data_IF_113961761210
#
_entry.id   IF_113961761210
#
_cell.length_a   1.000
_cell.length_b   1.000
_cell.length_c   1.000
_cell.angle_alpha   90.00
_cell.angle_beta   90.00
_cell.angle_gamma   90.00
#
_symmetry.space_group_name_H-M   'P 1'
#
loop_
_entity.id
_entity.type
_entity.pdbx_description
1 polymer ?
#
# COMPACT_ATOMS: atom_id res chain seq x y z
N UNK A 1 20.82 8.33 11.37
CA UNK A 1 19.75 8.16 12.33
C UNK A 1 18.45 7.63 12.35
N UNK A 2 18.24 6.85 13.05
CA UNK A 2 16.99 6.15 12.01
C UNK A 2 15.49 6.77 12.91
N UNK A 3 15.07 7.23 11.61
CA UNK A 3 13.82 7.53 11.03
C UNK A 3 12.41 6.54 11.37
N UNK A 4 12.64 5.64 11.31
CA UNK A 4 11.31 4.82 11.30
C UNK A 4 11.67 3.47 12.06
N UNK A 5 10.55 2.50 12.18
CA UNK A 5 10.57 1.40 13.03
C UNK A 5 11.47 0.55 12.06
N UNK A 6 12.11 -0.66 12.38
CA UNK A 6 12.68 -1.76 11.75
C UNK A 6 12.61 -3.00 11.96
N UNK A 7 11.92 -3.68 13.47
CA UNK A 7 11.57 -4.65 14.17
C UNK A 7 10.14 -4.59 14.33
N UNK A 8 9.41 -6.03 14.43
CA UNK A 8 7.86 -6.45 14.44
C UNK A 8 7.64 -5.38 15.86
N UNK A 9 8.02 -5.91 16.69
CA UNK A 9 7.99 -4.88 18.07
C UNK A 9 7.92 -3.58 18.01
N UNK A 10 9.32 -2.75 17.42
CA UNK A 10 9.16 -1.36 17.41
C UNK A 10 7.68 -0.61 16.23
N UNK A 11 7.41 -1.30 15.36
CA UNK A 11 6.11 -1.18 14.51
C UNK A 11 5.04 -1.01 15.92
N UNK A 12 4.61 -2.01 16.35
CA UNK A 12 3.59 -2.55 17.45
C UNK A 12 3.13 -1.68 18.20
N UNK A 13 4.45 -1.11 19.16
CA UNK A 13 5.03 -0.29 20.31
C UNK A 13 4.86 1.13 19.57
N UNK A 14 5.27 1.15 18.75
CA UNK A 14 5.12 2.51 17.84
C UNK A 14 3.40 3.08 17.62
N UNK A 15 2.76 2.12 17.46
CA UNK A 15 1.23 1.83 16.84
C UNK A 15 0.47 2.06 17.90
N UNK A 16 1.09 1.48 19.34
CA UNK A 16 -0.24 1.41 20.36
C UNK A 16 0.46 2.83 21.26
N UNK A 17 1.32 3.45 21.57
CA UNK A 17 1.56 4.96 21.34
C UNK A 17 1.08 5.89 20.81
N UNK A 18 0.47 5.59 19.39
CA UNK A 18 0.31 6.82 18.21
C UNK A 18 -0.50 6.13 17.57
N UNK A 19 -1.57 5.41 17.78
CA UNK A 19 -2.41 5.20 16.61
C UNK A 19 -2.82 6.34 15.65
N UNK A 20 -2.66 6.16 14.59
CA UNK A 20 -3.33 7.66 13.68
C UNK A 20 -4.58 6.82 12.65
N UNK A 21 -4.87 5.81 13.33
CA UNK A 21 -6.35 5.26 12.76
C UNK A 21 -7.07 4.22 13.48
N UNK A 22 -7.70 5.28 14.91
CA UNK A 22 -7.93 5.39 15.97
C UNK A 22 -10.10 4.36 15.12
N UNK A 23 -10.19 4.83 14.08
CA UNK A 23 -11.49 4.89 13.48
C UNK A 23 -11.69 3.34 13.17
N UNK A 24 -10.22 3.16 12.78
CA UNK A 24 -10.18 1.47 12.54
C UNK A 24 -10.65 0.53 13.10
N UNK A 25 -12.22 0.05 13.23
CA UNK A 25 -12.15 -1.01 14.05
C UNK A 25 -12.78 -2.38 13.22
N UNK A 26 -11.46 -2.90 12.96
CA UNK A 26 -11.81 -4.57 12.73
C UNK A 26 -11.87 -5.44 13.47
N UNK A 27 -13.54 -5.98 13.32
CA UNK A 27 -13.66 -7.28 14.13
C UNK A 27 -12.63 -8.53 14.44
N UNK A 28 -12.07 -8.48 14.78
CA UNK A 28 -10.98 -9.88 15.43
C UNK A 28 -11.47 -10.51 15.80
N UNK A 29 -11.39 -11.57 14.93
CA UNK A 29 -12.59 -13.21 15.82
C UNK A 29 -10.92 -13.72 16.68
N UNK A 30 -12.07 -14.20 17.72
CA UNK A 30 -11.23 -14.57 19.14
C UNK A 30 -10.47 -16.10 18.64
N UNK A 31 -10.94 -17.01 18.07
CA UNK A 31 -9.59 -17.88 17.47
C UNK A 31 -9.23 -18.33 15.96
N UNK A 32 -7.95 -17.91 16.03
CA UNK A 32 -7.26 -17.47 14.42
C UNK A 32 -7.44 -18.52 13.54
N UNK A 33 -8.38 -19.64 14.26
CA UNK A 33 -9.19 -20.29 12.94
C UNK A 33 -9.88 -19.97 11.89
N UNK A 34 -10.98 -19.21 12.44
CA UNK A 34 -12.22 -17.95 12.15
C UNK A 34 -11.65 -16.90 11.50
N UNK A 35 -10.05 -16.87 11.45
CA UNK A 35 -10.00 -15.26 10.61
C UNK A 35 -10.02 -15.57 9.35
N UNK A 36 -10.64 -14.37 8.11
CA UNK A 36 -10.41 -14.76 7.08
C UNK A 36 -9.33 -14.11 6.01
N UNK A 37 -8.94 -14.13 5.15
CA UNK A 37 -8.30 -13.69 4.43
C UNK A 37 -8.39 -11.92 4.32
N UNK A 38 -6.88 -11.18 4.38
CA UNK A 38 -7.34 -9.80 4.19
C UNK A 38 -6.63 -8.91 3.04
N UNK A 39 -7.20 -8.15 2.79
CA UNK A 39 -6.57 -6.84 1.58
C UNK A 39 -7.03 -5.48 2.93
N UNK A 40 -5.31 -5.05 2.76
CA UNK A 40 -5.21 -3.88 3.08
C UNK A 40 -5.04 -2.92 2.36
N UNK A 41 -5.60 -1.72 1.80
CA UNK A 41 -5.72 -1.46 0.39
C UNK A 41 -5.70 0.20 1.32
N UNK A 42 -5.23 0.67 0.55
CA UNK A 42 -4.30 2.36 0.47
C UNK A 42 -3.06 2.68 0.06
N UNK A 43 -3.15 3.78 0.17
CA UNK A 43 -1.94 4.92 -0.45
C UNK A 43 -0.61 4.31 0.10
N UNK A 44 0.40 4.66 -0.26
CA UNK A 44 1.82 4.52 0.58
C UNK A 44 1.98 5.23 1.68
N UNK A 45 2.69 4.43 2.75
CA UNK A 45 3.30 5.09 3.37
C UNK A 45 2.57 5.69 4.90
N UNK A 46 1.50 5.25 4.96
CA UNK A 46 -0.03 5.71 5.33
C UNK A 46 -0.12 4.61 6.74
N UNK A 47 0.93 3.52 6.66
CA UNK A 47 0.99 2.68 7.96
C UNK A 47 -0.18 1.68 8.10
N UNK A 48 0.02 1.00 6.87
CA UNK A 48 -0.95 -0.20 6.76
C UNK A 48 -0.02 -1.34 7.12
N UNK A 49 1.30 -1.28 7.46
CA UNK A 49 2.01 -2.40 7.68
C UNK A 49 1.85 -2.56 8.93
N UNK A 50 2.11 -1.35 9.43
CA UNK A 50 1.91 -1.39 11.04
C UNK A 50 -0.05 -2.05 11.46
N UNK A 51 -1.03 -1.48 10.98
CA UNK A 51 -2.41 -2.11 11.13
C UNK A 51 -2.20 -3.56 11.34
N UNK A 52 -1.67 -4.02 10.17
CA UNK A 52 -1.57 -5.67 9.47
C UNK A 52 -0.69 -6.14 10.79
N UNK A 53 0.27 -5.47 11.51
CA UNK A 53 1.03 -6.29 12.64
C UNK A 53 0.04 -6.24 14.09
N UNK A 54 -0.49 -5.19 14.06
CA UNK A 54 -1.07 -5.06 14.96
C UNK A 54 -2.50 -6.16 15.05
N UNK A 55 -2.76 -5.76 13.97
CA UNK A 55 -4.19 -7.09 13.42
C UNK A 55 -3.90 -8.24 13.86
N UNK A 56 -2.82 -8.98 13.49
CA UNK A 56 -1.44 -10.45 13.92
C UNK A 56 -1.25 -10.42 15.68
N UNK A 57 -0.88 -9.35 16.13
CA UNK A 57 -0.22 -8.93 17.58
C UNK A 57 -1.37 -10.21 18.39
N UNK A 58 -2.84 -10.09 18.13
CA UNK A 58 -3.78 -10.93 18.82
C UNK A 58 -3.76 -12.35 18.90
N UNK A 59 -3.05 -13.17 17.85
CA UNK A 59 -2.72 -13.97 17.71
C UNK A 59 -1.70 -14.85 18.09
N UNK A 60 -0.44 -13.82 17.91
CA UNK A 60 0.85 -14.01 18.83
C UNK A 60 1.42 -14.38 19.74
N UNK A 61 1.67 -15.92 20.43
CA UNK A 61 2.01 -16.12 21.63
C UNK A 61 2.91 -15.23 22.45
N UNK A 62 4.04 -14.82 21.57
CA UNK A 62 5.21 -14.20 22.29
C UNK A 62 4.83 -12.83 21.40
N UNK A 63 3.55 -12.45 21.62
CA UNK A 63 3.19 -10.65 20.78
C UNK A 63 4.18 -10.07 20.07
N UNK A 64 4.78 -10.93 18.96
CA UNK A 64 5.40 -10.00 17.70
C UNK A 64 7.09 -10.05 18.22
N UNK A 65 7.32 -10.53 19.40
CA UNK A 65 8.56 -10.18 20.00
C UNK A 65 10.09 -11.02 18.86
N UNK A 66 9.26 -12.02 18.91
CA UNK A 66 10.36 -13.33 17.90
C UNK A 66 10.06 -12.79 17.01
N UNK A 67 11.47 -12.76 15.68
CA UNK A 67 11.95 -11.98 14.96
C UNK A 67 12.75 -12.45 13.95
N UNK A 68 12.79 -13.84 12.98
CA UNK A 68 14.47 -14.13 12.40
C UNK A 68 13.92 -14.05 11.21
N UNK A 69 15.06 -14.46 10.22
CA UNK A 69 14.91 -14.06 8.84
C UNK A 69 15.10 -15.63 8.26
N UNK A 70 14.47 -16.24 7.18
CA UNK A 70 14.65 -17.18 6.53
C UNK A 70 15.58 -16.99 5.27
N UNK A 71 16.65 -17.47 4.74
CA UNK A 71 16.96 -17.27 2.90
C UNK A 71 16.41 -18.42 2.44
N UNK A 72 16.13 -18.49 1.23
CA UNK A 72 15.94 -19.12 0.56
C UNK A 72 17.23 -19.17 -0.85
N UNK A 73 18.04 -20.05 -1.59
CA UNK A 73 18.90 -19.98 -2.81
C UNK A 73 18.35 -20.55 -3.61
N UNK A 74 17.78 -20.36 -4.61
CA UNK A 74 17.42 -20.80 -5.83
C UNK A 74 18.57 -20.95 -7.08
N UNK A 75 18.64 -21.85 -7.77
CA UNK A 75 19.55 -21.51 -8.67
C UNK A 75 19.99 -20.04 -9.35
N UNK A 76 19.06 -19.15 -9.22
CA UNK A 76 19.42 -17.99 -9.80
C UNK A 76 19.33 -17.16 -9.28
N UNK A 77 18.91 -17.04 -8.08
CA UNK A 77 18.80 -16.01 -7.22
C UNK A 77 18.52 -16.51 -5.36
N UNK A 78 18.81 -15.46 -5.02
CA UNK A 78 18.61 -15.70 -3.17
C UNK A 78 17.58 -14.57 -3.00
N UNK A 79 16.44 -15.00 -2.01
CA UNK A 79 15.65 -14.47 -1.34
C UNK A 79 15.67 -14.65 0.32
N UNK A 80 15.88 -13.42 0.86
CA UNK A 80 15.31 -13.66 2.46
C UNK A 80 14.29 -13.06 2.61
N UNK A 81 13.14 -13.80 3.68
CA UNK A 81 11.80 -13.46 4.05
C UNK A 81 12.26 -13.44 6.01
N UNK A 82 11.42 -12.47 6.31
CA UNK A 82 11.43 -12.04 7.70
C UNK A 82 9.86 -13.38 8.16
N UNK A 83 10.25 -13.55 9.49
CA UNK A 83 9.17 -14.74 9.85
C UNK A 83 8.98 -14.33 11.76
N UNK A 84 7.79 -14.41 11.81
CA UNK A 84 7.70 -14.83 13.53
C UNK A 84 7.39 -15.91 13.85
N UNK A 85 6.84 -16.14 15.37
CA UNK A 85 6.18 -17.17 15.54
C UNK A 85 4.59 -17.88 14.62
N UNK A 86 4.05 -16.47 14.13
CA UNK A 86 2.69 -17.28 13.35
C UNK A 86 2.82 -16.90 12.35
N UNK A 87 3.35 -15.29 11.64
CA UNK A 87 3.30 -15.06 10.50
C UNK A 87 4.57 -15.19 9.74
N UNK A 88 4.79 -14.54 8.05
CA UNK A 88 5.74 -14.72 7.37
C UNK A 88 5.35 -13.42 6.52
N UNK A 89 6.73 -13.27 5.88
CA UNK A 89 6.42 -11.88 5.36
C UNK A 89 7.44 -12.01 4.05
N UNK A 90 6.02 -11.67 2.92
CA UNK A 90 7.05 -11.81 1.64
C UNK A 90 6.77 -10.52 0.97
N UNK A 91 7.71 -9.74 0.17
CA UNK A 91 7.89 -8.61 -0.74
C UNK A 91 7.52 -9.14 -1.97
N UNK A 92 6.74 -8.65 -2.73
CA UNK A 92 6.17 -9.37 -3.63
C UNK A 92 7.07 -8.34 -4.96
N UNK A 93 6.99 -7.02 -5.08
CA UNK A 93 8.23 -6.62 -5.63
C UNK A 93 9.46 -6.86 -5.75
N UNK A 94 9.86 -7.66 -4.52
CA UNK A 94 11.53 -7.96 -4.59
C UNK A 94 11.56 -9.55 -5.21
N UNK A 95 10.30 -10.46 -5.70
CA UNK A 95 10.42 -11.77 -6.38
C UNK A 95 10.85 -11.63 -8.08
N UNK A 96 10.76 -10.30 -8.73
CA UNK A 96 11.29 -10.26 -9.96
C UNK A 96 10.83 -11.20 -10.95
N UNK A 97 11.35 -11.14 -11.94
CA UNK A 97 10.96 -12.00 -13.50
C UNK A 97 10.67 -13.36 -12.96
N UNK A 98 11.34 -13.84 -12.21
CA UNK A 98 10.96 -15.79 -11.75
C UNK A 98 10.08 -15.53 -10.72
N UNK A 99 9.52 -14.93 -10.50
CA UNK A 99 8.01 -14.79 -9.14
C UNK A 99 7.42 -16.25 -9.11
N UNK A 100 7.04 -16.42 -9.95
CA UNK A 100 6.31 -17.81 -10.04
C UNK A 100 7.14 -18.99 -9.18
N UNK A 101 8.55 -19.23 -9.62
CA UNK A 101 8.93 -20.35 -9.56
C UNK A 101 9.55 -20.36 -7.98
N UNK A 102 10.21 -18.54 -8.02
CA UNK A 102 10.54 -18.42 -6.31
C UNK A 102 9.19 -18.14 -5.31
N UNK A 103 7.84 -18.17 -5.71
CA UNK A 103 6.54 -17.93 -4.62
C UNK A 103 6.67 -19.42 -4.62
N UNK A 104 6.74 -20.33 -5.30
CA UNK A 104 6.10 -21.75 -5.60
C UNK A 104 7.14 -22.62 -4.42
N UNK A 105 8.45 -21.97 -4.43
CA UNK A 105 9.55 -22.61 -3.27
C UNK A 105 9.35 -22.17 -2.11
N UNK A 106 9.00 -20.95 -1.78
CA UNK A 106 9.01 -20.02 -0.66
C UNK A 106 7.31 -20.72 -0.12
N UNK A 107 6.51 -20.77 -0.54
CA UNK A 107 5.50 -21.16 -0.48
C UNK A 107 5.12 -22.70 0.12
N UNK A 108 5.70 -23.60 -0.48
CA UNK A 108 5.96 -25.32 0.29
C UNK A 108 6.77 -25.48 1.12
N UNK A 109 7.81 -24.40 1.53
CA UNK A 109 8.56 -24.34 2.19
C UNK A 109 8.25 -23.45 3.79
N UNK A 110 7.08 -22.91 3.65
CA UNK A 110 6.10 -22.37 4.40
C UNK A 110 5.27 -23.37 5.10
N UNK A 111 4.93 -23.58 4.00
CA UNK A 111 3.56 -25.05 4.38
C UNK A 111 3.97 -26.22 5.16
N UNK A 112 5.64 -26.33 5.00
CA UNK A 112 6.68 -27.50 5.59
C UNK A 112 6.39 -26.85 7.24
N UNK A 113 7.07 -25.85 7.25
CA UNK A 113 7.55 -25.27 8.74
C UNK A 113 6.11 -25.06 9.73
N UNK A 114 5.05 -24.89 8.99
CA UNK A 114 3.89 -24.42 9.28
C UNK A 114 2.98 -26.19 9.50
N UNK A 115 3.35 -27.19 9.08
CA UNK A 115 3.05 -28.55 8.75
C UNK A 115 3.75 -29.40 10.38
N UNK A 116 4.83 -28.65 10.68
CA UNK A 116 5.42 -29.32 12.23
C UNK A 116 4.84 -28.75 13.46
N UNK A 117 4.19 -27.55 13.32
CA UNK A 117 3.27 -26.81 14.15
C UNK A 117 2.48 -27.38 14.71
N UNK A 118 2.07 -26.81 16.54
CA UNK A 118 0.64 -27.62 17.03
C UNK A 118 -0.40 -27.12 16.56
N UNK A 119 -0.08 -26.05 16.09
CA UNK A 119 -1.62 -25.35 15.59
C UNK A 119 -1.72 -25.13 14.62
N UNK A 120 -0.64 -25.90 13.68
CA UNK A 120 -1.19 -26.00 12.17
C UNK A 120 -1.52 -24.90 11.25
N UNK A 121 -1.50 -23.25 11.75
CA UNK A 121 -2.27 -22.16 11.24
C UNK A 121 -1.09 -21.13 11.39
N UNK A 122 -1.48 -20.34 10.36
CA UNK A 122 -0.14 -19.51 10.07
C UNK A 122 -0.53 -18.27 9.57
N UNK A 123 -0.26 -17.09 9.06
CA UNK A 123 -0.39 -15.60 8.33
C UNK A 123 0.55 -15.79 7.04
N UNK A 124 0.30 -15.43 5.95
CA UNK A 124 1.58 -15.04 5.04
C UNK A 124 0.72 -13.59 4.28
N UNK A 125 2.13 -12.89 4.91
CA UNK A 125 1.51 -11.39 4.85
C UNK A 125 2.34 -10.94 3.38
N UNK A 126 1.78 -10.91 2.39
CA UNK A 126 2.12 -10.17 1.13
C UNK A 126 2.56 -8.83 1.22
N UNK A 127 3.49 -8.21 0.87
CA UNK A 127 3.87 -6.66 1.14
C UNK A 127 3.76 -6.27 -0.51
N UNK A 128 3.31 -4.92 -0.76
CA UNK A 128 3.78 -4.48 -2.34
C UNK A 128 2.86 -5.60 -3.33
N UNK A 129 2.04 -6.28 -2.86
CA UNK A 129 1.33 -6.88 -3.18
C UNK A 129 0.80 -6.15 -4.67
N UNK A 130 0.49 -4.86 -5.51
CA UNK A 130 0.20 -4.67 -6.40
C UNK A 130 1.39 -4.53 -7.53
N UNK A 131 2.80 -5.05 -6.84
CA UNK A 131 3.80 -5.07 -7.79
C UNK A 131 4.43 -6.54 -8.34
N UNK A 132 3.19 -7.39 -8.46
CA UNK A 132 3.28 -8.45 -8.11
C UNK A 132 3.03 -8.90 -9.96
N UNK A 133 3.91 -9.64 -10.83
CA UNK A 133 4.08 -9.94 -11.87
C UNK A 133 2.48 -10.98 -12.14
N UNK A 134 2.12 -10.23 -13.39
CA UNK A 134 0.83 -10.77 -13.37
C UNK A 134 0.67 -12.66 -13.81
N UNK A 135 1.78 -13.13 -14.38
CA UNK A 135 2.29 -14.93 -14.40
C UNK A 135 1.95 -14.83 -12.79
N UNK A 136 2.24 -14.32 -11.82
CA UNK A 136 1.89 -15.08 -10.55
C UNK A 136 0.89 -14.67 -9.74
N UNK A 137 0.38 -13.31 -10.35
CA UNK A 137 -0.71 -13.13 -10.09
C UNK A 137 -2.73 -14.24 -10.67
N UNK A 138 -2.03 -14.64 -12.24
CA UNK A 138 -2.66 -15.60 -12.77
C UNK A 138 -3.05 -16.52 -12.09
N UNK A 139 -2.21 -17.41 -10.89
CA UNK A 139 -1.82 -18.76 -10.27
C UNK A 139 -2.35 -18.33 -8.68
N UNK A 140 -2.18 -17.17 -8.37
CA UNK A 140 -2.19 -17.07 -7.26
C UNK A 140 -3.32 -17.26 -5.88
N UNK A 141 -4.68 -17.26 -6.87
CA UNK A 141 -5.52 -18.08 -6.63
C UNK A 141 -5.74 -19.48 -6.45
N UNK A 142 -4.94 -20.54 -6.79
CA UNK A 142 -5.04 -21.67 -6.72
C UNK A 142 -4.25 -22.01 -5.70
N UNK A 143 -3.34 -21.66 -4.59
CA UNK A 143 -2.41 -21.42 -3.81
C UNK A 143 -3.79 -20.93 -2.34
N UNK A 144 -4.20 -19.96 -2.85
CA UNK A 144 -5.26 -19.77 -1.53
C UNK A 144 -6.36 -20.79 -1.06
N UNK A 145 -6.74 -21.56 -2.73
CA UNK A 145 -8.05 -22.23 -2.39
C UNK A 145 -7.16 -23.66 -2.33
N UNK A 146 -6.24 -24.12 -2.14
CA UNK A 146 -5.66 -25.28 -1.99
C UNK A 146 -5.38 -25.13 -0.54
N UNK A 147 -5.32 -24.14 0.74
CA UNK A 147 -5.55 -24.09 2.51
C UNK A 147 -6.40 -23.20 2.61
N UNK A 148 -6.98 -22.90 1.85
CA UNK A 148 -8.50 -22.15 2.77
C UNK A 148 -9.85 -23.29 2.92
N UNK A 149 -9.94 -24.61 2.62
CA UNK A 149 -10.76 -25.22 2.53
C UNK A 149 -10.96 -25.66 3.89
N UNK A 150 -12.10 -25.61 4.46
CA UNK A 150 -12.69 -25.90 6.17
C UNK A 150 -12.35 -26.83 6.93
N UNK A 151 -12.19 -28.17 5.75
CA UNK A 151 -11.64 -29.63 6.16
C UNK A 151 -9.79 -29.93 5.99
N UNK A 152 -9.37 -28.50 6.26
CA UNK A 152 -7.58 -28.52 5.54
C UNK A 152 -6.79 -28.95 7.00
N UNK A 153 -5.65 -29.86 6.93
CA UNK A 153 -5.29 -30.08 8.57
C UNK A 153 -4.24 -29.13 8.34
N UNK A 154 -3.65 -28.05 7.22
CA UNK A 154 -3.14 -26.27 7.63
C UNK A 154 -3.75 -25.66 7.01
N UNK A 155 -4.29 -25.13 8.05
CA UNK A 155 -4.66 -23.41 7.47
C UNK A 155 -4.10 -21.92 7.29
N UNK A 156 -3.79 -21.63 6.25
CA UNK A 156 -2.64 -20.61 6.00
C UNK A 156 -4.05 -19.16 5.78
N UNK A 157 -4.19 -18.47 6.18
CA UNK A 157 -4.55 -17.20 5.94
C UNK A 157 -4.02 -15.82 5.42
N UNK A 158 -3.93 -16.04 4.20
CA UNK A 158 -3.40 -14.66 3.65
C UNK A 158 -3.74 -13.05 4.08
N UNK A 159 -2.99 -12.18 4.07
CA UNK A 159 -2.98 -10.96 4.63
C UNK A 159 -2.14 -10.46 3.10
N UNK A 160 -3.15 -9.22 2.35
CA UNK A 160 -2.31 -8.81 1.37
C UNK A 160 -2.45 -6.99 1.09
N UNK A 161 -1.28 -6.65 1.27
CA UNK A 161 -1.13 -5.23 1.71
C UNK A 161 -0.68 -4.63 0.20
N UNK A 162 -1.38 -3.98 -0.39
CA UNK A 162 -1.84 -3.21 -1.53
C UNK A 162 -1.95 -1.59 -1.62
N UNK A 163 -1.86 -0.82 -2.69
CA UNK A 163 -2.28 0.76 -3.05
C UNK A 163 -2.78 0.83 -4.01
N UNK A 164 -3.51 -0.21 -4.74
CA UNK A 164 -4.75 -0.30 -5.30
C UNK A 164 -5.45 -1.65 -5.40
N UNK A 165 -6.34 -2.11 -5.91
CA UNK A 165 -7.41 -3.16 -5.88
C UNK A 165 -7.45 -3.38 -7.20
N UNK A 166 -7.66 -2.09 -8.00
CA UNK A 166 -8.15 -2.35 -9.33
C UNK A 166 -7.85 -3.69 -10.29
N UNK A 167 -6.35 -3.94 -10.22
CA UNK A 167 -5.80 -4.44 -11.27
C UNK A 167 -6.28 -6.10 -10.45
N UNK A 168 -6.87 -6.45 -9.30
CA UNK A 168 -7.07 -7.65 -8.71
C UNK A 168 -7.95 -8.63 -9.30
N UNK A 169 -7.60 -9.97 -9.99
CA UNK A 169 -8.88 -10.68 -10.61
C UNK A 169 -10.38 -10.85 -9.19
N UNK A 170 -11.22 -11.08 -9.71
CA UNK A 170 -12.68 -11.03 -9.09
C UNK A 170 -12.58 -12.14 -8.06
N UNK A 171 -11.78 -13.56 -8.39
CA UNK A 171 -11.76 -14.61 -7.55
C UNK A 171 -11.39 -14.39 -6.39
N UNK A 172 -9.79 -13.33 -6.44
CA UNK A 172 -9.60 -12.82 -5.15
C UNK A 172 -10.19 -11.89 -4.33
N UNK A 173 -10.56 -11.03 -5.31
CA UNK A 173 -11.60 -9.91 -4.71
C UNK A 173 -12.56 -10.19 -3.70
N UNK A 174 -13.25 -11.51 -4.02
CA UNK A 174 -14.28 -11.93 -3.73
C UNK A 174 -14.01 -13.20 -2.37
N UNK A 175 -12.93 -13.73 -2.27
CA UNK A 175 -11.79 -14.56 -1.50
C UNK A 175 -11.75 -14.16 -0.86
N UNK A 176 -11.57 -12.61 -0.44
CA UNK A 176 -11.14 -11.46 0.59
C UNK A 176 -11.69 -10.17 1.07
N UNK A 177 -12.11 -10.22 2.58
CA UNK A 177 -12.55 -8.88 3.38
C UNK A 177 -11.78 -7.68 3.09
N UNK A 178 -12.11 -6.63 2.27
CA UNK A 178 -11.04 -5.51 2.06
C UNK A 178 -11.28 -4.25 3.38
N UNK A 179 -10.09 -4.04 3.83
CA UNK A 179 -9.80 -3.13 4.40
C UNK A 179 -9.55 -2.28 4.04
N UNK A 180 -10.10 -0.86 3.86
CA UNK A 180 -9.28 0.12 3.48
C UNK A 180 -8.66 1.50 4.43
N UNK A 181 -7.53 1.58 4.10
CA UNK A 181 -6.86 2.61 5.03
C UNK A 181 -6.84 4.00 4.70
N UNK A 182 -7.46 4.93 5.38
CA UNK A 182 -7.33 6.21 4.49
C UNK A 182 -6.06 7.30 5.08
N UNK A 183 -5.03 7.98 4.64
CA UNK A 183 -4.44 8.91 4.94
C UNK A 183 -5.36 9.46 6.20
N UNK A 184 -4.47 9.44 7.28
CA UNK A 184 -4.40 10.35 8.49
C UNK A 184 -4.93 11.43 8.45
N UNK A 185 -5.89 12.33 9.21
CA UNK A 185 -6.03 13.84 9.49
C UNK A 185 -4.95 14.63 10.43
N UNK A 186 -4.09 14.11 10.89
CA UNK A 186 -3.67 14.44 12.08
C UNK A 186 -2.40 13.89 12.38
N UNK A 187 -0.68 14.38 11.48
CA UNK A 187 0.19 13.66 11.61
C UNK A 187 1.22 13.95 12.84
N UNK A 188 0.85 15.12 13.41
CA UNK A 188 1.41 15.87 14.54
C UNK A 188 2.07 14.60 15.96
N UNK A 189 0.82 13.85 16.11
CA UNK A 189 1.26 12.82 17.00
C UNK A 189 2.24 11.74 16.98
N UNK A 190 2.78 11.41 15.60
CA UNK A 190 4.18 10.73 15.73
C UNK A 190 5.28 11.78 15.64
N UNK A 191 5.23 13.06 15.19
CA UNK A 191 6.00 13.70 14.99
C UNK A 191 6.98 14.28 16.31
N UNK A 192 8.36 13.73 16.30
CA UNK A 192 9.17 13.97 17.24
C UNK A 192 9.53 15.36 17.83
N UNK A 193 9.47 15.64 18.91
CA UNK A 193 9.87 17.12 19.17
C UNK A 193 11.16 17.60 19.78
N UNK A 194 11.59 17.69 18.39
CA UNK A 194 13.12 18.08 18.56
C UNK A 194 13.35 19.64 18.37
N UNK A 195 14.86 19.66 18.40
CA UNK A 195 15.06 21.48 17.97
C UNK A 195 14.39 21.98 17.25
N UNK A 196 14.10 21.51 16.11
CA UNK A 196 13.46 22.07 14.62
C UNK A 196 11.95 22.29 14.53
N UNK A 197 11.67 21.51 15.19
CA UNK A 197 10.06 20.67 15.12
C UNK A 197 9.08 22.19 15.12
N UNK A 198 9.19 23.15 15.76
CA UNK A 198 8.05 24.25 15.95
C UNK A 198 8.35 25.25 14.68
N UNK A 199 9.55 25.04 14.24
CA UNK A 199 10.12 26.05 13.07
C UNK A 199 9.64 25.40 11.80
N UNK A 200 10.01 24.07 11.81
CA UNK A 200 9.29 23.06 10.64
C UNK A 200 8.11 22.88 10.49
N UNK A 201 7.26 23.33 11.19
CA UNK A 201 5.66 22.68 11.34
C UNK A 201 4.98 23.86 10.48
N UNK A 202 5.77 25.10 10.71
CA UNK A 202 5.22 26.81 10.30
C UNK A 202 5.28 26.47 8.44
N UNK A 203 6.18 25.85 7.80
CA UNK A 203 6.36 25.49 6.37
C UNK A 203 5.64 24.43 6.28
N UNK A 204 5.30 22.93 6.72
CA UNK A 204 4.47 22.20 6.13
C UNK A 204 3.62 22.06 6.68
N UNK A 205 2.54 22.05 5.49
CA UNK A 205 0.93 21.29 5.84
C UNK A 205 0.82 20.14 5.54
N UNK A 206 0.10 19.96 6.40
CA UNK A 206 -0.66 18.06 6.56
C UNK A 206 -0.72 17.65 5.05
N UNK A 207 -1.16 18.53 3.87
CA UNK A 207 -1.36 17.84 2.57
C UNK A 207 0.32 17.27 1.72
N UNK A 208 1.33 18.22 2.23
CA UNK A 208 2.26 18.04 1.66
C UNK A 208 3.27 16.82 2.42
N UNK A 209 2.31 16.21 3.38
CA UNK A 209 2.82 14.66 4.26
C UNK A 209 2.47 13.47 3.20
N UNK A 210 3.39 12.94 2.69
CA UNK A 210 2.78 11.69 1.72
C UNK A 210 2.77 10.63 2.78
N UNK A 211 3.85 10.66 3.36
CA UNK A 211 4.54 9.05 3.71
C UNK A 211 4.66 9.86 5.63
N UNK A 212 4.73 8.49 6.10
CA UNK A 212 4.54 8.83 7.46
C UNK A 212 5.69 8.48 7.88
N UNK A 213 6.85 8.18 7.25
CA UNK A 213 8.37 8.20 7.70
C UNK A 213 9.42 9.45 7.12
N UNK A 214 8.41 10.37 6.20
CA UNK A 214 9.33 10.90 6.07
C UNK A 214 9.14 12.60 7.71
N UNK A 215 7.21 11.78 8.11
CA UNK A 215 7.54 13.40 8.79
C UNK A 215 8.53 13.17 10.06
N UNK A 216 9.22 12.02 10.63
CA UNK A 216 10.04 12.28 11.83
C UNK A 216 11.15 12.92 10.82
N UNK A 217 11.74 12.14 9.58
CA UNK A 217 13.07 13.45 9.00
C UNK A 217 12.56 14.58 8.98
N UNK A 218 11.19 15.33 8.60
CA UNK A 218 11.29 16.89 8.34
C UNK A 218 11.06 17.12 9.80
N UNK A 219 10.95 16.35 10.92
CA UNK A 219 11.00 17.54 12.12
C UNK A 219 12.39 16.95 13.06
N UNK A 220 13.04 16.92 12.26
CA UNK A 220 14.86 16.93 12.56
C UNK A 220 15.40 17.33 11.68
N UNK A 221 15.14 17.98 10.34
CA UNK A 221 15.95 18.36 9.60
C UNK A 221 16.05 20.08 9.99
N UNK A 222 17.14 20.97 9.52
CA UNK A 222 16.82 22.16 9.26
C UNK A 222 16.13 22.69 8.62
N UNK A 223 15.66 23.79 8.43
CA UNK A 223 14.28 24.59 7.79
C UNK A 223 15.24 24.55 5.95
N UNK A 224 16.58 24.88 6.34
CA UNK A 224 17.26 24.89 4.76
C UNK A 224 17.47 23.48 4.37
N UNK A 225 17.80 22.38 5.16
CA UNK A 225 17.66 21.32 4.82
C UNK A 225 15.95 20.44 4.00
N UNK A 226 15.03 20.90 4.20
CA UNK A 226 13.86 20.81 4.17
C UNK A 226 13.82 20.35 2.50
N UNK A 227 13.61 18.72 2.28
CA UNK A 227 13.14 18.41 0.79
C UNK A 227 12.38 19.27 0.26
N UNK A 228 12.74 19.50 -1.54
CA UNK A 228 11.46 20.10 -2.16
C UNK A 228 10.24 19.08 -2.28
N UNK A 229 9.06 19.56 -2.39
CA UNK A 229 7.41 18.61 -2.43
C UNK A 229 7.49 18.86 -4.07
N UNK A 230 8.29 17.70 -4.47
CA UNK A 230 8.14 17.54 -6.15
C UNK A 230 6.65 17.27 -5.93
N UNK A 231 6.21 16.18 -5.83
CA UNK A 231 4.94 15.69 -6.14
C UNK A 231 3.94 16.39 -6.35
N UNK A 232 3.74 17.59 -4.81
CA UNK A 232 2.80 18.61 -4.96
C UNK A 232 2.68 19.15 -6.08
N UNK A 233 4.09 20.01 -5.91
CA UNK A 233 4.76 21.21 -7.39
C UNK A 233 3.97 20.57 -8.87
N UNK A 234 4.11 18.99 -9.44
CA UNK A 234 4.00 18.58 -10.21
C UNK A 234 2.46 18.69 -10.23
N UNK A 235 1.84 18.12 -9.52
CA UNK A 235 0.33 17.95 -9.19
C UNK A 235 -0.58 19.38 -9.49
N UNK A 236 0.11 20.48 -8.72
CA UNK A 236 -0.24 21.47 -8.92
C UNK A 236 -0.03 22.00 -10.39
N UNK A 237 1.17 21.89 -10.98
CA UNK A 237 1.49 22.44 -12.42
C UNK A 237 0.19 21.92 -13.34
N UNK A 238 -0.86 20.19 -12.83
CA UNK A 238 -0.90 20.30 -13.91
C UNK A 238 -2.73 20.32 -13.96
N UNK A 239 -2.73 20.79 -12.19
CA UNK A 239 -4.06 21.35 -12.11
C UNK A 239 -4.23 22.90 -12.87
N UNK A 240 -3.41 23.71 -12.41
CA UNK A 240 -3.09 24.80 -13.34
C UNK A 240 -2.94 25.16 -14.65
N UNK A 241 -2.60 23.65 -15.20
CA UNK A 241 -2.60 23.48 -16.77
C UNK A 241 -4.55 23.32 -17.10
N UNK A 242 -4.95 22.36 -16.49
CA UNK A 242 -6.39 22.19 -16.65
C UNK A 242 -7.09 22.99 -16.36
N UNK A 243 -6.83 24.23 -15.54
CA UNK A 243 -7.70 24.98 -15.23
C UNK A 243 -7.82 26.44 -16.41
N UNK A 244 -6.31 26.77 -16.78
CA UNK A 244 -5.51 27.52 -17.51
C UNK A 244 -6.42 27.33 -18.92
N UNK A 245 -5.48 27.31 -19.75
CA UNK A 245 -5.69 27.43 -21.45
C UNK A 245 -6.36 26.04 -22.02
N UNK A 246 -6.53 24.68 -21.47
CA UNK A 246 -6.56 23.43 -21.65
C UNK A 246 -6.13 23.20 -23.05
N UNK A 247 -4.71 23.27 -23.13
CA UNK A 247 -3.53 22.77 -24.47
C UNK A 247 -3.31 21.11 -23.88
N UNK A 248 -3.63 20.69 -25.13
CA UNK A 248 -3.45 18.83 -24.67
C UNK A 248 -2.32 18.94 -25.33
N UNK A 249 -1.52 19.81 -26.06
CA UNK A 249 0.19 19.18 -25.72
C UNK A 249 0.79 19.23 -24.56
N UNK A 250 0.62 21.04 -24.06
CA UNK A 250 1.44 20.65 -22.68
C UNK A 250 0.77 20.51 -21.40
N UNK A 251 -0.72 19.86 -21.18
CA UNK A 251 -1.09 18.50 -20.46
C UNK A 251 -0.29 17.63 -20.44
N UNK A 252 0.10 17.09 -21.78
CA UNK A 252 0.72 15.72 -21.86
C UNK A 252 2.23 16.41 -21.12
N UNK A 253 2.90 16.79 -21.39
CA UNK A 253 4.21 17.34 -21.09
C UNK A 253 4.52 17.12 -19.30
N UNK A 254 3.28 18.21 -19.24
CA UNK A 254 3.35 17.77 -17.52
C UNK A 254 2.60 16.94 -16.99
N UNK A 255 2.01 16.16 -17.34
CA UNK A 255 1.90 14.51 -17.28
C UNK A 255 2.91 13.54 -17.73
N UNK A 256 3.77 14.08 -18.51
CA UNK A 256 4.93 12.50 -18.32
C UNK A 256 6.00 13.04 -16.89
N UNK A 257 5.97 14.18 -16.27
CA UNK A 257 6.45 14.93 -14.83
C UNK A 257 6.31 13.74 -14.33
N UNK A 258 4.80 13.20 -13.97
CA UNK A 258 4.41 12.06 -13.13
C UNK A 258 5.97 10.81 -13.59
N UNK A 259 5.84 10.28 -14.42
CA UNK A 259 6.52 9.45 -14.94
C UNK A 259 8.26 9.64 -14.69
N UNK A 260 8.59 11.05 -15.40
CA UNK A 260 9.81 11.29 -15.11
C UNK A 260 10.12 11.24 -13.79
N UNK A 261 9.64 11.54 -13.12
CA UNK A 261 9.99 12.11 -11.52
C UNK A 261 9.91 10.56 -10.57
N UNK A 262 9.32 9.29 -11.79
CA UNK A 262 8.56 7.81 -11.22
C UNK A 262 7.81 8.17 -9.72
N UNK A 263 6.72 8.95 -9.81
CA UNK A 263 5.93 9.74 -8.70
C UNK A 263 4.54 8.56 -9.05
N UNK A 264 3.91 8.01 -7.91
CA UNK A 264 2.53 7.11 -8.11
C UNK A 264 1.51 7.84 -8.73
N UNK A 265 0.97 6.95 -10.01
CA UNK A 265 0.16 7.67 -10.77
C UNK A 265 -1.16 8.01 -10.13
N UNK A 266 -1.49 6.57 -9.03
CA UNK A 266 -2.87 6.86 -8.58
C UNK A 266 -2.74 7.71 -7.19
N UNK A 267 -1.52 7.75 -6.54
CA UNK A 267 -1.73 9.03 -5.76
C UNK A 267 -1.99 10.62 -6.36
N UNK A 268 -1.43 11.15 -7.45
CA UNK A 268 -0.96 12.09 -8.16
C UNK A 268 -2.89 12.42 -8.70
N UNK A 269 -3.03 10.98 -9.23
CA UNK A 269 -4.78 11.09 -9.64
C UNK A 269 -5.53 11.59 -8.47
N UNK A 270 -5.32 11.06 -7.14
CA UNK A 270 -6.34 10.65 -6.22
C UNK A 270 -6.16 12.49 -5.92
N UNK A 271 -4.69 13.22 -5.71
CA UNK A 271 -4.76 14.19 -5.31
C UNK A 271 -5.45 15.84 -6.19
N UNK A 272 -5.66 15.09 -7.58
CA UNK A 272 -5.57 16.23 -8.61
C UNK A 272 -7.28 16.10 -8.62
N UNK A 273 -7.58 15.09 -8.22
CA UNK A 273 -9.31 14.76 -8.24
C UNK A 273 -9.95 14.94 -6.96
N UNK A 274 -9.22 15.36 -6.07
CA UNK A 274 -9.74 15.55 -4.79
C UNK A 274 -9.50 17.35 -4.40
N UNK A 275 -8.94 17.54 -5.28
CA UNK A 275 -8.73 19.19 -5.37
C UNK A 275 -10.13 19.73 -6.19
N UNK A 276 -10.58 19.16 -7.43
CA UNK A 276 -11.50 19.63 -7.74
C UNK A 276 -12.72 19.47 -6.92
N UNK A 277 -12.96 18.03 -6.78
CA UNK A 277 -14.16 17.36 -5.41
C UNK A 277 -14.02 19.14 -4.59
N UNK A 278 -12.90 19.10 -3.81
CA UNK A 278 -13.27 19.88 -2.61
C UNK A 278 -13.95 21.65 -2.96
N UNK A 279 -12.99 21.90 -4.38
CA UNK A 279 -13.60 23.09 -4.85
C UNK A 279 -15.06 23.29 -5.68
N UNK A 280 -15.54 21.90 -5.71
CA UNK A 280 -17.39 21.76 -6.49
C UNK A 280 -16.88 21.93 -7.82
N UNK A 281 -15.96 21.90 -8.39
CA UNK A 281 -16.29 21.68 -9.89
C UNK A 281 -16.75 21.00 -10.75
N UNK A 282 -17.01 19.44 -9.80
CA UNK A 282 -18.25 18.33 -10.27
C UNK A 282 -19.11 18.04 -9.39
N UNK A 283 -20.45 17.72 -10.00
CA UNK A 283 -21.45 17.21 -9.62
C UNK A 283 -21.47 15.84 -9.16
N UNK A 284 -22.32 15.18 -8.15
CA UNK A 284 -22.24 14.00 -7.54
C UNK A 284 -22.40 12.75 -8.96
N UNK A 285 -23.19 13.02 -9.68
CA UNK A 285 -23.07 12.47 -10.88
C UNK A 285 -21.86 12.45 -11.68
N UNK A 286 -21.30 13.34 -11.84
CA UNK A 286 -20.04 13.34 -12.45
C UNK A 286 -19.17 12.55 -12.05
N UNK A 287 -18.92 13.11 -10.52
CA UNK A 287 -17.92 11.73 -8.95
C UNK A 287 -18.17 10.93 -9.71
N UNK A 288 -19.41 10.33 -9.48
CA UNK A 288 -19.65 8.90 -9.83
C UNK A 288 -19.16 8.26 -11.06
N UNK A 289 -19.61 8.54 -12.07
CA UNK A 289 -18.90 9.01 -13.34
C UNK A 289 -17.18 8.30 -13.52
N UNK A 290 -16.81 9.85 -12.86
CA UNK A 290 -15.20 9.92 -13.29
C UNK A 290 -14.93 8.58 -12.26
N UNK A 291 -15.08 7.86 -10.79
CA UNK A 291 -14.82 6.97 -9.86
C UNK A 291 -14.77 5.77 -10.94
N UNK A 292 -15.87 5.73 -11.48
CA UNK A 292 -16.26 4.35 -12.27
C UNK A 292 -15.19 4.07 -13.41
N UNK A 293 -14.98 5.08 -14.19
CA UNK A 293 -14.08 5.39 -15.51
C UNK A 293 -12.72 4.70 -14.59
N UNK A 294 -12.59 5.75 -13.83
CA UNK A 294 -11.00 5.48 -12.92
C UNK A 294 -10.68 4.08 -12.99
N UNK A 295 -11.72 3.50 -12.05
CA UNK A 295 -11.53 2.04 -11.62
C UNK A 295 -11.34 1.26 -12.59
N UNK A 296 -11.67 1.56 -14.30
CA UNK A 296 -11.32 0.70 -15.04
C UNK A 296 -9.81 1.06 -15.91
N UNK A 297 -10.02 2.35 -15.69
CA UNK A 297 -8.39 2.63 -16.27
C UNK A 297 -7.58 2.06 -15.27
N UNK A 298 -7.54 2.16 -14.01
CA UNK A 298 -6.71 1.56 -13.10
C UNK A 298 -6.30 0.29 -13.59
N UNK A 299 -7.39 -0.39 -13.60
CA UNK A 299 -7.24 -1.81 -13.97
C UNK A 299 -6.27 -2.15 -15.34
N UNK A 300 -6.05 -1.31 -16.43
CA UNK A 300 -5.61 -1.30 -17.41
C UNK A 300 -4.69 -0.87 -17.38
N UNK A 301 -4.01 -0.04 -16.51
CA UNK A 301 -2.67 0.96 -15.99
C UNK A 301 -1.25 0.40 -16.24
N UNK A 302 -1.74 -0.68 -15.01
CA UNK A 302 -0.89 -1.92 -14.80
C UNK A 302 -0.21 -2.87 -15.71
N UNK A 303 -1.24 -3.42 -16.75
CA UNK A 303 -0.57 -4.20 -17.48
C UNK A 303 -0.50 -3.92 -18.58
N UNK A 304 -0.31 -2.09 -19.03
CA UNK A 304 -0.03 -1.61 -20.19
C UNK A 304 1.62 -1.20 -20.42
N UNK A 305 2.43 -1.08 -21.92
CA UNK A 305 3.42 -0.87 -21.91
C UNK A 305 3.81 0.51 -22.30
N UNK A 306 2.48 1.51 -22.38
CA UNK A 306 2.50 2.73 -22.37
C UNK A 306 1.41 3.78 -21.74
N UNK A 307 1.95 3.49 -20.17
CA UNK A 307 1.19 4.39 -18.86
C UNK A 307 0.26 5.56 -19.51
N UNK A 308 1.65 6.33 -20.04
CA UNK A 308 0.77 7.79 -20.30
C UNK A 308 -0.16 8.37 -21.02
N UNK A 309 -1.10 6.85 -22.03
CA UNK A 309 -2.27 7.18 -22.70
C UNK A 309 -3.14 6.95 -21.64
N UNK A 310 -3.08 6.43 -20.68
CA UNK A 310 -4.06 5.94 -19.91
C UNK A 310 -4.16 7.44 -18.75
N UNK A 311 -2.98 7.91 -18.02
CA UNK A 311 -3.00 9.15 -17.96
C UNK A 311 -4.00 10.19 -18.24
N UNK A 312 -3.69 10.37 -19.93
CA UNK A 312 -4.04 11.34 -20.59
C UNK A 312 -5.52 10.79 -20.79
N UNK A 313 -5.86 9.80 -20.78
CA UNK A 313 -7.38 9.66 -20.79
C UNK A 313 -8.04 10.13 -19.65
N UNK A 314 -8.05 10.19 -18.39
CA UNK A 314 -8.44 10.26 -17.18
C UNK A 314 -8.47 11.68 -17.00
N UNK A 315 -7.61 12.50 -17.52
CA UNK A 315 -7.43 13.74 -17.09
C UNK A 315 -8.35 14.76 -18.09
N UNK A 316 -8.25 14.24 -19.79
CA UNK A 316 -9.03 14.44 -20.63
C UNK A 316 -10.73 13.87 -20.20
N UNK A 317 -10.57 12.80 -19.58
CA UNK A 317 -11.91 12.98 -19.14
C UNK A 317 -12.70 13.51 -18.33
N UNK A 318 -11.54 13.91 -17.38
CA UNK A 318 -11.66 15.15 -16.18
C UNK A 318 -12.39 16.27 -16.35
N UNK A 319 -11.27 16.64 -17.79
CA UNK A 319 -11.61 17.72 -17.93
C UNK A 319 -12.77 17.83 -18.70
N UNK A 320 -13.29 17.21 -19.41
CA UNK A 320 -14.90 17.49 -19.88
C UNK A 320 -16.23 16.66 -19.31
N UNK A 321 -16.00 16.81 -18.08
CA UNK A 321 -16.70 17.05 -16.66
C UNK A 321 -16.76 18.32 -15.93
N UNK A 322 -15.37 18.88 -16.43
CA UNK A 322 -15.84 20.29 -15.43
C UNK A 322 -16.65 21.31 -15.48
N UNK A 323 -16.94 21.80 -14.59
CA UNK A 323 -18.06 23.25 -15.30
C UNK A 323 -17.25 24.15 -15.56
#
# INVERSE_FOLDING_TARGET
MKYYETTFDEYVSSCEKNNLHEELNIQLPDKIENVENLIFYGPSGIGKYTQVLKHIKKYSPTQLKYQKKITITTEKQEYTYPISDIHYEIDMALLGCNSKTLWHEIFYQIVDIISIKETKVGFIVCKNFHETHNELLDIFYSYIQQYNNINAIIKLNFILITESVSFLPNDILNSFTIINIQRPNDYTKIMKKENHFEENMKYIENKDIMNIKEMNHFSQCKLEDLPSDIFNIICDNIIDEILGNKDLFKLREKIYDILVYNLNATECIYYIFSYFINNGYFNEKDINEIINKLYIILMQYNNNYRPIYHLETIFVYMITKLK
#
